data_IF_017542680565
#
_entry.id   IF_017542680565
#
_cell.length_a   1.000
_cell.length_b   1.000
_cell.length_c   1.000
_cell.angle_alpha   90.00
_cell.angle_beta   90.00
_cell.angle_gamma   90.00
#
_symmetry.space_group_name_H-M   'P 1'
#
loop_
_entity.id
_entity.type
_entity.pdbx_description
1 polymer ?
#
# COMPACT_ATOMS: atom_id res chain seq x y z
N UNK A 1 -24.57 -33.12 -33.48
CA UNK A 1 -24.67 -31.54 -33.55
C UNK A 1 -24.10 -31.49 -32.19
N UNK A 2 -23.17 -30.46 -32.25
CA UNK A 2 -22.11 -31.35 -30.30
C UNK A 2 -22.91 -31.29 -29.03
N UNK A 3 -22.95 -31.79 -28.55
CA UNK A 3 -23.02 -31.67 -26.81
C UNK A 3 -21.86 -31.09 -26.54
N UNK A 4 -22.05 -29.74 -25.49
CA UNK A 4 -21.52 -29.15 -24.68
C UNK A 4 -21.10 -29.38 -23.39
N UNK A 5 -20.23 -30.51 -23.41
CA UNK A 5 -19.90 -31.05 -22.09
C UNK A 5 -19.33 -29.71 -21.39
N UNK A 6 -20.24 -29.77 -20.14
CA UNK A 6 -20.03 -28.25 -19.01
C UNK A 6 -19.29 -28.85 -18.15
N UNK A 7 -17.95 -28.80 -18.15
CA UNK A 7 -16.87 -29.02 -17.30
C UNK A 7 -16.70 -28.01 -15.64
N UNK A 8 -17.92 -28.04 -14.87
CA UNK A 8 -17.52 -27.59 -13.49
C UNK A 8 -16.93 -28.14 -12.77
N UNK A 9 -15.50 -27.54 -13.03
CA UNK A 9 -14.27 -27.40 -12.19
C UNK A 9 -14.67 -26.80 -10.59
N UNK A 10 -15.17 -27.44 -9.87
CA UNK A 10 -15.23 -27.15 -8.30
C UNK A 10 -13.78 -27.16 -7.73
N UNK A 11 -13.13 -25.71 -8.02
CA UNK A 11 -11.85 -25.60 -7.12
C UNK A 11 -12.55 -25.67 -5.41
N UNK A 12 -12.64 -26.66 -5.36
CA UNK A 12 -12.65 -26.92 -3.96
C UNK A 12 -11.03 -26.29 -3.49
N UNK A 13 -11.17 -25.13 -2.71
CA UNK A 13 -9.50 -24.67 -1.71
C UNK A 13 -9.02 -26.24 -1.16
N UNK A 14 -8.38 -26.87 -1.85
CA UNK A 14 -7.29 -27.62 -1.79
C UNK A 14 -6.12 -26.88 -1.17
N UNK A 15 -5.96 -27.29 -0.47
CA UNK A 15 -4.24 -27.18 0.15
C UNK A 15 -3.37 -28.20 -0.44
N UNK A 16 -2.62 -27.78 -1.95
CA UNK A 16 -2.22 -29.16 -2.67
C UNK A 16 -0.96 -28.80 -1.85
N UNK A 17 -0.67 -29.52 -1.28
CA UNK A 17 1.41 -30.30 -0.73
C UNK A 17 1.64 -30.58 -1.72
N UNK A 18 1.23 -31.01 -2.91
CA UNK A 18 1.62 -32.21 -3.88
C UNK A 18 2.69 -31.16 -4.63
N UNK A 19 4.14 -31.16 -4.25
CA UNK A 19 5.11 -31.50 -5.41
C UNK A 19 5.48 -29.78 -6.56
N UNK A 20 5.18 -28.75 -6.36
CA UNK A 20 5.16 -27.63 -7.21
C UNK A 20 6.73 -27.27 -6.77
N UNK A 21 7.48 -27.38 -7.91
CA UNK A 21 8.92 -26.42 -8.33
C UNK A 21 8.72 -25.20 -8.33
N UNK A 22 10.04 -24.86 -7.76
CA UNK A 22 9.83 -22.86 -7.98
C UNK A 22 10.87 -23.12 -9.51
N UNK A 23 10.38 -22.63 -10.38
CA UNK A 23 11.11 -21.56 -11.75
C UNK A 23 11.19 -20.41 -10.56
N UNK A 24 12.48 -19.85 -10.89
CA UNK A 24 12.77 -18.77 -9.61
C UNK A 24 14.19 -18.10 -10.52
N UNK A 25 14.33 -16.66 -11.29
CA UNK A 25 15.24 -16.39 -11.83
C UNK A 25 16.24 -15.95 -10.88
N UNK A 26 16.53 -16.53 -9.82
CA UNK A 26 17.67 -16.48 -8.77
C UNK A 26 18.91 -17.22 -8.86
N UNK A 27 19.52 -17.26 -9.65
CA UNK A 27 20.55 -18.11 -9.48
C UNK A 27 21.51 -18.04 -8.23
N UNK A 28 22.50 -19.41 -8.11
CA UNK A 28 23.18 -20.09 -6.78
C UNK A 28 24.03 -18.65 -6.72
N UNK A 29 24.07 -18.09 -5.42
CA UNK A 29 24.77 -16.97 -5.36
C UNK A 29 25.15 -17.01 -3.40
N UNK A 30 26.54 -17.14 -3.22
CA UNK A 30 26.85 -17.13 -1.97
C UNK A 30 27.05 -15.84 -1.40
N UNK A 31 27.33 -15.04 -2.34
CA UNK A 31 27.40 -13.41 -1.90
C UNK A 31 26.56 -12.41 -1.94
N UNK A 32 26.57 -11.82 -0.47
CA UNK A 32 25.97 -10.97 -0.29
C UNK A 32 25.92 -9.73 -1.64
N UNK A 33 24.60 -9.47 -1.71
CA UNK A 33 24.41 -8.47 -3.37
C UNK A 33 23.58 -7.30 -2.28
N UNK A 34 23.73 -5.66 -2.12
CA UNK A 34 23.42 -4.74 -2.37
C UNK A 34 21.56 -4.91 -3.05
N UNK A 35 20.39 -4.38 -1.94
CA UNK A 35 19.55 -4.49 -1.82
C UNK A 35 18.92 -2.93 -2.41
N UNK A 36 18.48 -3.11 -4.05
CA UNK A 36 17.55 -1.92 -4.39
C UNK A 36 16.18 -1.88 -4.20
N UNK A 37 15.59 -3.14 -4.24
CA UNK A 37 14.12 -3.40 -3.71
C UNK A 37 13.79 -4.14 -5.13
N UNK A 38 14.00 -3.77 -6.40
CA UNK A 38 13.92 -4.46 -7.67
C UNK A 38 14.19 -5.85 -7.86
N UNK A 39 15.14 -6.20 -7.39
CA UNK A 39 15.57 -7.85 -7.24
C UNK A 39 14.64 -8.86 -6.77
N UNK A 40 14.27 -8.14 -5.93
CA UNK A 40 13.64 -8.77 -4.83
C UNK A 40 11.84 -8.92 -5.60
N UNK A 41 11.77 -7.98 -5.67
CA UNK A 41 10.32 -7.90 -6.69
C UNK A 41 10.04 -8.93 -7.99
N UNK A 42 11.37 -8.56 -8.70
CA UNK A 42 11.43 -8.87 -10.17
C UNK A 42 11.30 -11.12 -9.70
N UNK A 43 12.12 -11.08 -8.63
CA UNK A 43 12.04 -12.85 -7.86
C UNK A 43 10.71 -12.83 -7.56
N UNK A 44 9.78 -12.11 -6.64
CA UNK A 44 8.69 -12.78 -6.31
C UNK A 44 7.56 -13.06 -7.68
N UNK A 45 7.81 -12.11 -8.42
CA UNK A 45 7.00 -12.43 -9.86
C UNK A 45 7.44 -13.45 -10.43
N UNK A 46 8.98 -13.91 -10.41
CA UNK A 46 9.21 -14.68 -11.31
C UNK A 46 8.94 -16.43 -11.19
N UNK A 47 8.44 -16.28 -9.62
CA UNK A 47 7.95 -17.53 -9.45
C UNK A 47 6.20 -18.53 -9.75
N UNK A 48 6.92 -19.16 -10.61
CA UNK A 48 5.43 -19.76 -11.27
C UNK A 48 5.34 -21.55 -10.97
N UNK A 49 4.11 -22.10 -10.48
CA UNK A 49 4.06 -23.60 -10.18
C UNK A 49 4.38 -24.31 -11.30
N UNK A 50 5.47 -25.36 -11.44
CA UNK A 50 5.56 -26.61 -12.28
C UNK A 50 5.11 -28.13 -11.70
N UNK A 51 4.89 -28.63 -13.09
CA UNK A 51 4.21 -29.62 -12.80
C UNK A 51 4.90 -30.95 -13.09
N UNK A 52 6.55 -30.48 -13.49
CA UNK A 52 7.59 -31.83 -13.54
C UNK A 52 8.70 -31.25 -13.16
N UNK A 53 9.07 -32.13 -12.08
CA UNK A 53 10.68 -33.33 -11.49
C UNK A 53 10.79 -32.67 -10.07
N UNK A 54 11.85 -33.37 -9.53
CA UNK A 54 12.23 -34.25 -8.31
C UNK A 54 11.99 -32.78 -7.26
N UNK A 55 11.33 -32.70 -6.15
CA UNK A 55 10.99 -32.32 -4.76
C UNK A 55 12.29 -31.01 -4.74
N UNK A 56 12.13 -30.18 -4.62
CA UNK A 56 12.72 -29.16 -3.82
C UNK A 56 11.97 -28.54 -2.28
N UNK A 57 12.75 -29.32 -1.37
CA UNK A 57 11.89 -29.13 0.29
C UNK A 57 11.00 -27.69 0.16
N UNK A 58 10.29 -27.24 -0.62
CA UNK A 58 9.90 -25.88 -0.20
C UNK A 58 8.32 -25.85 -0.20
N UNK A 59 7.65 -24.88 0.32
CA UNK A 59 6.02 -25.51 0.33
C UNK A 59 6.05 -23.97 -0.51
N UNK A 60 4.81 -23.90 -1.19
CA UNK A 60 4.02 -22.83 -1.86
C UNK A 60 2.23 -22.63 -1.65
N UNK A 61 2.15 -21.45 -1.52
CA UNK A 61 1.03 -21.00 -1.97
C UNK A 61 0.33 -20.03 -2.79
N UNK A 62 -0.75 -19.95 -3.65
CA UNK A 62 -1.12 -19.52 -4.75
C UNK A 62 -2.81 -19.28 -4.48
N UNK A 63 -2.90 -17.68 -4.70
CA UNK A 63 -4.15 -17.02 -5.20
C UNK A 63 -5.04 -17.19 -6.79
N UNK A 64 -5.58 -17.62 -6.90
CA UNK A 64 -6.06 -17.92 -8.31
C UNK A 64 -6.38 -16.72 -8.63
N UNK A 65 -5.95 -15.59 -9.75
CA UNK A 65 -6.30 -14.40 -10.15
C UNK A 65 -7.13 -15.03 -11.41
N UNK A 66 -7.96 -13.58 -11.84
CA UNK A 66 -8.58 -13.68 -13.51
C UNK A 66 -7.71 -14.08 -14.58
N UNK A 67 -6.13 -13.36 -14.25
CA UNK A 67 -5.11 -13.55 -15.75
C UNK A 67 -3.63 -14.27 -15.58
N UNK A 68 -3.45 -14.36 -13.65
CA UNK A 68 -2.21 -14.99 -13.37
C UNK A 68 -2.29 -15.38 -12.12
N UNK A 69 -2.25 -16.54 -11.41
CA UNK A 69 -1.85 -17.06 -9.86
C UNK A 69 -0.67 -16.34 -9.52
N UNK A 70 -1.50 -15.84 -8.58
CA UNK A 70 -0.93 -14.67 -7.61
C UNK A 70 0.15 -15.31 -6.15
N UNK A 71 1.06 -15.56 -6.00
CA UNK A 71 2.20 -15.96 -5.38
C UNK A 71 1.57 -15.61 -3.67
N UNK A 72 1.22 -16.47 -2.60
CA UNK A 72 1.14 -15.50 -1.45
C UNK A 72 1.81 -16.01 -0.64
N UNK A 73 2.39 -17.15 -0.74
CA UNK A 73 3.61 -17.94 0.52
C UNK A 73 4.44 -18.92 -0.06
N UNK A 74 5.60 -18.35 0.47
CA UNK A 74 7.16 -19.26 0.14
C UNK A 74 7.50 -19.91 1.55
N UNK A 75 7.59 -21.17 1.99
CA UNK A 75 8.31 -21.73 2.73
C UNK A 75 9.35 -22.79 2.61
N UNK A 76 10.51 -22.59 3.48
CA UNK A 76 11.91 -23.34 2.57
C UNK A 76 12.17 -23.98 3.87
N UNK A 77 12.00 -25.34 4.17
CA UNK A 77 12.45 -26.35 4.90
C UNK A 77 14.12 -26.45 5.15
N UNK A 78 15.13 -25.91 4.13
CA UNK A 78 15.63 -26.63 4.63
C UNK A 78 16.79 -25.18 5.35
N UNK A 79 16.29 -23.74 5.01
CA UNK A 79 16.64 -22.85 5.32
C UNK A 79 15.52 -22.25 6.85
N UNK A 80 14.37 -22.58 6.72
CA UNK A 80 13.47 -22.24 7.85
C UNK A 80 13.27 -20.82 7.58
N UNK A 81 13.12 -20.36 6.33
CA UNK A 81 12.91 -18.91 6.19
C UNK A 81 11.28 -18.93 5.40
N UNK A 82 10.48 -18.11 5.34
CA UNK A 82 9.05 -18.05 4.69
C UNK A 82 9.07 -16.40 4.99
N UNK A 83 8.40 -16.23 3.57
CA UNK A 83 7.40 -15.12 2.80
C UNK A 83 6.50 -15.20 2.80
N UNK A 84 5.55 -14.47 3.12
CA UNK A 84 4.09 -14.43 3.12
C UNK A 84 3.76 -13.13 2.67
N UNK A 85 2.65 -12.75 1.94
CA UNK A 85 2.50 -11.60 1.82
C UNK A 85 1.23 -11.04 2.68
N UNK A 86 0.52 -10.25 2.95
CA UNK A 86 -0.01 -9.60 4.49
C UNK A 86 -0.95 -9.49 3.81
N UNK A 87 -1.95 -9.43 2.59
CA UNK A 87 -3.21 -8.97 2.15
C UNK A 87 -2.96 -9.15 0.24
N UNK A 88 -4.04 -9.05 -0.49
CA UNK A 88 -4.22 -9.31 -1.92
C UNK A 88 -4.15 -7.94 -2.24
N UNK A 89 -3.78 -6.83 -2.14
CA UNK A 89 -3.69 -5.40 -2.87
C UNK A 89 -2.30 -5.85 -3.37
N UNK A 90 -2.48 -5.00 -4.72
CA UNK A 90 -1.03 -4.77 -5.58
C UNK A 90 0.38 -3.90 -4.73
N UNK A 91 -0.05 -2.83 -3.97
CA UNK A 91 0.91 -2.70 -3.40
C UNK A 91 0.85 -3.19 -1.50
N UNK A 92 0.58 -4.52 -1.14
CA UNK A 92 0.52 -5.03 -0.07
C UNK A 92 1.92 -5.18 0.22
N UNK A 93 2.84 -5.38 1.67
CA UNK A 93 3.97 -5.49 1.85
C UNK A 93 4.06 -7.21 1.71
N UNK A 94 4.98 -7.54 2.49
CA UNK A 94 5.03 -8.84 2.94
C UNK A 94 5.46 -9.46 4.29
N UNK A 95 5.36 -10.24 4.75
CA UNK A 95 6.08 -10.55 6.43
C UNK A 95 7.19 -12.04 5.73
N UNK A 96 8.69 -11.62 6.44
CA UNK A 96 9.71 -12.79 5.98
C UNK A 96 10.48 -12.40 7.16
N UNK A 97 10.75 -14.09 7.22
CA UNK A 97 11.39 -14.20 8.54
C UNK A 97 11.93 -15.76 9.12
N UNK A 98 12.31 -15.99 9.86
CA UNK A 98 12.79 -17.52 10.51
C UNK A 98 11.84 -17.83 10.87
N UNK A 99 11.16 -19.50 10.64
CA UNK A 99 10.42 -19.97 11.52
C UNK A 99 10.77 -20.93 12.33
N UNK A 100 9.97 -21.32 13.40
CA UNK A 100 10.05 -22.39 14.13
C UNK A 100 9.54 -23.85 13.55
N UNK A 101 9.93 -24.89 13.99
CA UNK A 101 9.49 -26.13 13.87
C UNK A 101 8.37 -26.38 13.19
N UNK A 102 7.30 -25.60 13.58
CA UNK A 102 5.99 -26.28 13.08
C UNK A 102 5.78 -25.25 12.19
N UNK A 103 6.71 -24.08 11.44
CA UNK A 103 6.49 -23.38 10.27
C UNK A 103 5.85 -21.83 10.60
N UNK A 104 5.86 -21.63 12.00
CA UNK A 104 4.87 -20.13 11.98
C UNK A 104 6.52 -19.51 12.33
N UNK A 105 5.84 -18.35 12.40
CA UNK A 105 6.72 -17.45 12.24
C UNK A 105 7.52 -17.02 13.65
N UNK A 106 8.94 -17.15 13.72
CA UNK A 106 9.69 -16.89 15.28
C UNK A 106 9.17 -15.65 15.55
N UNK A 107 8.83 -14.65 16.98
CA UNK A 107 8.76 -13.88 17.89
C UNK A 107 10.42 -12.96 17.77
N UNK A 108 10.37 -11.65 17.27
CA UNK A 108 11.51 -10.56 17.13
C UNK A 108 12.32 -11.09 15.57
N UNK A 109 12.03 -12.36 15.07
CA UNK A 109 12.64 -12.75 13.84
C UNK A 109 12.03 -12.66 12.68
N UNK A 110 11.10 -11.60 12.70
CA UNK A 110 9.63 -11.84 11.70
C UNK A 110 10.00 -10.22 11.24
N UNK A 111 9.94 -10.30 10.02
CA UNK A 111 9.54 -8.65 9.59
C UNK A 111 8.82 -8.45 8.32
N UNK A 112 7.89 -7.04 8.47
CA UNK A 112 7.17 -6.74 7.79
C UNK A 112 8.32 -5.95 6.83
N UNK A 113 7.82 -6.25 5.50
CA UNK A 113 8.73 -5.60 4.27
C UNK A 113 7.97 -4.62 4.03
N UNK A 114 7.90 -3.52 3.22
CA UNK A 114 7.14 -2.64 2.65
C UNK A 114 7.24 -2.66 0.91
N UNK A 115 6.19 -2.43 0.36
CA UNK A 115 6.46 -2.90 -1.41
C UNK A 115 7.43 -2.35 -1.45
N UNK A 116 8.12 -0.80 -1.25
CA UNK A 116 9.85 -1.04 -1.58
C UNK A 116 10.98 -2.34 -1.95
N UNK A 117 10.41 -3.36 -1.20
CA UNK A 117 11.08 -4.39 -0.55
C UNK A 117 12.62 -4.07 0.31
N UNK A 118 12.80 -2.89 0.58
CA UNK A 118 13.76 -1.94 1.17
C UNK A 118 13.45 -1.67 2.77
N UNK A 119 12.53 -0.85 3.08
CA UNK A 119 11.79 -0.52 4.51
C UNK A 119 11.24 -1.54 4.75
N UNK A 120 12.37 -1.51 6.15
CA UNK A 120 11.33 -2.98 7.01
C UNK A 120 10.74 -2.42 8.56
N UNK A 121 10.00 -3.42 8.82
CA UNK A 121 9.24 -3.02 10.85
C UNK A 121 9.84 -4.96 10.92
N UNK A 122 11.01 -4.66 11.63
CA UNK A 122 11.33 -5.85 12.78
C UNK A 122 10.29 -6.19 14.17
N UNK A 123 9.55 -7.00 14.37
CA UNK A 123 8.85 -7.05 15.53
C UNK A 123 8.28 -8.61 15.67
N UNK A 124 7.22 -8.01 16.79
CA UNK A 124 6.32 -9.51 16.82
C UNK A 124 5.37 -9.19 16.75
N UNK A 125 4.85 -10.29 16.16
CA UNK A 125 3.45 -10.15 14.98
C UNK A 125 2.45 -11.09 15.37
N UNK A 126 1.40 -11.18 16.06
CA UNK A 126 0.17 -12.06 15.93
C UNK A 126 -1.15 -12.26 15.14
N UNK A 127 -1.28 -12.97 14.46
CA UNK A 127 -2.37 -13.79 13.41
C UNK A 127 -2.24 -12.32 12.13
N UNK A 128 -0.90 -12.12 12.07
CA UNK A 128 -0.77 -10.76 10.59
C UNK A 128 -0.46 -9.49 11.77
N UNK A 129 -1.11 -9.12 12.71
CA UNK A 129 -0.91 -7.94 13.34
C UNK A 129 0.34 -7.29 14.03
N UNK A 130 0.70 -6.51 14.04
CA UNK A 130 1.38 -6.39 14.79
C UNK A 130 1.59 -5.13 16.25
N UNK A 131 2.13 -6.84 16.70
CA UNK A 131 1.99 -6.02 18.10
C UNK A 131 2.87 -4.94 18.77
N UNK A 132 3.70 -4.57 18.14
CA UNK A 132 5.04 -3.65 18.22
C UNK A 132 5.65 -4.00 17.21
N UNK A 133 6.80 -3.29 17.08
CA UNK A 133 7.60 -2.97 15.98
C UNK A 133 8.82 -1.91 15.73
N UNK A 134 9.54 -2.13 15.10
CA UNK A 134 10.15 -0.93 14.81
C UNK A 134 11.09 -0.90 13.62
N UNK A 135 11.42 0.70 13.41
CA UNK A 135 11.77 0.40 11.76
C UNK A 135 13.66 -0.10 11.35
N UNK A 136 13.56 -0.92 10.67
CA UNK A 136 15.04 -1.20 9.73
C UNK A 136 14.77 -1.18 8.35
N UNK A 137 15.77 -2.13 7.57
CA UNK A 137 15.75 -2.13 5.94
C UNK A 137 16.13 -3.38 6.02
N UNK A 138 15.79 -3.54 4.87
CA UNK A 138 16.94 -5.26 4.23
C UNK A 138 17.94 -4.29 3.05
N UNK A 139 19.04 -4.60 3.59
CA UNK A 139 20.27 -3.93 3.27
C UNK A 139 20.55 -4.64 1.91
N UNK A 140 20.94 -5.85 2.02
CA UNK A 140 21.07 -6.86 1.25
C UNK A 140 20.21 -8.30 0.85
N UNK A 141 20.40 -9.15 -0.32
CA UNK A 141 19.85 -10.20 -0.45
C UNK A 141 21.16 -11.15 -1.25
N UNK A 142 20.51 -12.69 -1.07
CA UNK A 142 21.50 -13.47 -1.54
C UNK A 142 20.55 -14.68 -2.14
N UNK A 143 21.08 -15.18 -3.05
CA UNK A 143 19.97 -16.44 -3.57
C UNK A 143 20.40 -17.68 -3.09
N UNK A 144 19.73 -18.71 -2.48
CA UNK A 144 20.51 -19.89 -1.99
C UNK A 144 19.26 -21.01 -2.13
N UNK A 145 19.35 -21.58 -3.31
CA UNK A 145 18.60 -23.41 -3.62
C UNK A 145 17.33 -22.16 -4.30
N UNK A 146 17.29 -21.32 -5.02
CA UNK A 146 16.11 -20.29 -5.48
C UNK A 146 15.18 -19.99 -4.32
N UNK A 147 15.79 -19.80 -3.33
CA UNK A 147 14.68 -18.71 -2.48
C UNK A 147 15.63 -17.23 -2.35
N UNK A 148 15.40 -16.33 -2.49
CA UNK A 148 15.92 -14.98 -1.74
C UNK A 148 15.79 -15.35 -0.21
N UNK A 149 17.11 -15.19 0.48
CA UNK A 149 17.34 -14.52 1.90
C UNK A 149 17.64 -13.30 1.84
N UNK A 150 17.29 -12.47 2.87
CA UNK A 150 18.09 -11.10 3.29
C UNK A 150 18.82 -10.84 4.54
N UNK A 151 19.31 -9.75 4.18
CA UNK A 151 20.52 -9.73 5.27
C UNK A 151 19.62 -7.96 5.75
N UNK A 152 18.99 -7.91 7.02
CA UNK A 152 18.77 -6.80 7.93
C UNK A 152 19.27 -6.49 8.41
N UNK A 153 19.49 -4.56 8.68
CA UNK A 153 20.20 -3.88 9.53
C UNK A 153 19.81 -4.25 10.78
N UNK A 154 20.63 -3.92 11.82
CA UNK A 154 19.69 -3.40 12.96
C UNK A 154 19.39 -2.17 13.03
N UNK A 155 17.86 -2.37 14.01
CA UNK A 155 17.32 -1.23 14.24
C UNK A 155 18.04 -0.18 14.89
N UNK A 156 17.88 1.03 15.08
CA UNK A 156 18.55 2.29 15.61
C UNK A 156 18.05 2.01 17.36
N UNK A 157 19.03 2.27 18.32
CA UNK A 157 18.35 1.85 19.68
C UNK A 157 17.40 2.70 20.14
N UNK A 158 17.37 4.40 19.71
CA UNK A 158 16.06 5.20 19.40
C UNK A 158 14.71 4.95 18.85
N UNK A 159 14.73 3.88 18.24
CA UNK A 159 13.64 3.97 16.79
C UNK A 159 12.46 3.61 17.72
N UNK A 160 11.26 4.56 17.34
CA UNK A 160 10.44 4.88 17.65
C UNK A 160 9.30 3.72 17.46
N UNK A 161 8.53 3.19 18.27
CA UNK A 161 7.72 1.84 18.17
C UNK A 161 6.65 2.29 17.42
N UNK A 162 6.57 1.16 16.33
CA UNK A 162 5.05 1.23 15.89
C UNK A 162 3.96 0.17 16.16
N UNK A 163 2.47 0.30 16.62
CA UNK A 163 1.62 -0.93 16.64
C UNK A 163 0.19 -0.65 15.93
N UNK A 164 -0.12 -1.43 15.83
CA UNK A 164 -1.37 -1.80 14.88
C UNK A 164 -2.47 -0.97 15.91
N UNK A 165 -3.17 -0.26 14.84
CA UNK A 165 -4.52 -0.01 15.74
C UNK A 165 -5.36 -0.12 15.16
N UNK A 166 -6.63 -0.51 15.97
CA UNK A 166 -8.37 -1.13 15.13
C UNK A 166 -8.67 0.20 14.46
N UNK A 167 -9.57 -0.05 13.41
CA UNK A 167 -10.47 0.88 12.53
C UNK A 167 -11.05 1.27 13.90
N UNK A 168 -11.68 2.53 13.87
CA UNK A 168 -12.50 3.34 14.63
C UNK A 168 -12.92 4.96 13.94
N UNK A 169 -14.19 5.14 14.44
CA UNK A 169 -14.33 6.83 13.96
C UNK A 169 -13.46 7.39 14.99
N UNK A 170 -13.04 7.24 15.70
CA UNK A 170 -12.52 7.98 16.99
C UNK A 170 -11.03 8.04 17.11
N UNK A 171 -10.57 7.51 16.58
CA UNK A 171 -8.80 6.78 16.61
C UNK A 171 -8.27 6.65 15.32
N UNK A 172 -7.63 8.20 15.03
CA UNK A 172 -6.82 8.17 13.94
C UNK A 172 -5.52 7.59 14.03
N UNK A 173 -4.49 7.54 15.03
CA UNK A 173 -3.63 7.32 15.39
C UNK A 173 -2.89 7.02 16.85
N UNK A 174 -2.22 6.41 17.42
CA UNK A 174 -2.02 5.88 18.87
C UNK A 174 -0.50 7.47 18.60
N UNK A 175 0.39 7.53 17.91
CA UNK A 175 1.29 8.65 17.86
C UNK A 175 1.07 9.61 15.93
N UNK A 176 -0.12 10.50 16.70
CA UNK A 176 -0.56 11.37 15.02
C UNK A 176 0.78 11.93 14.49
N UNK A 177 1.94 12.05 15.36
CA UNK A 177 3.28 13.08 15.07
C UNK A 177 4.53 11.99 14.56
N UNK A 178 4.22 10.79 14.72
CA UNK A 178 5.04 9.45 14.12
C UNK A 178 4.49 9.53 12.59
N UNK A 179 6.03 9.88 12.07
CA UNK A 179 5.82 9.71 10.18
C UNK A 179 5.75 8.00 10.28
N UNK A 180 5.04 7.16 9.36
CA UNK A 180 5.41 6.30 8.16
C UNK A 180 6.50 6.12 7.78
N UNK A 181 7.79 4.82 8.01
CA UNK A 181 8.90 4.64 7.65
C UNK A 181 8.78 4.58 6.27
N UNK A 182 8.18 4.25 4.93
CA UNK A 182 7.95 4.40 3.58
C UNK A 182 7.88 5.91 3.56
N UNK A 183 6.45 6.43 4.15
CA UNK A 183 6.38 8.00 3.56
C UNK A 183 7.65 8.79 4.06
N UNK A 184 8.43 8.52 4.61
CA UNK A 184 9.18 9.56 5.78
C UNK A 184 10.80 9.83 4.22
N UNK A 185 11.03 8.03 3.39
CA UNK A 185 11.52 8.35 2.41
C UNK A 185 10.89 8.76 1.16
N UNK A 186 9.58 8.47 1.07
CA UNK A 186 8.95 8.93 -0.72
C UNK A 186 8.62 10.37 -0.16
N UNK A 187 8.40 11.38 0.50
CA UNK A 187 6.88 12.32 0.78
C UNK A 187 7.71 13.58 1.79
N UNK A 188 7.71 14.45 1.53
CA UNK A 188 7.60 15.69 2.40
C UNK A 188 5.99 16.64 1.68
N UNK A 189 6.14 17.73 2.58
CA UNK A 189 4.50 18.41 2.69
C UNK A 189 5.28 20.01 2.53
N UNK A 190 5.20 20.34 1.21
CA UNK A 190 5.48 22.12 0.94
C UNK A 190 3.95 22.88 0.83
N UNK A 191 4.35 24.22 0.05
CA UNK A 191 3.34 25.31 -0.21
C UNK A 191 2.88 24.76 -1.73
N UNK A 192 2.06 24.61 -1.99
CA UNK A 192 1.16 24.46 -3.09
C UNK A 192 1.91 25.04 -4.80
N UNK A 193 2.21 24.81 -5.80
CA UNK A 193 2.35 25.60 -7.17
C UNK A 193 1.88 25.63 -8.17
N UNK A 194 1.43 24.32 -8.63
CA UNK A 194 1.09 24.07 -9.80
C UNK A 194 -0.24 25.03 -9.98
N UNK A 195 -1.36 25.02 -9.14
CA UNK A 195 -2.75 25.00 -9.12
C UNK A 195 -2.62 26.73 -8.35
N UNK A 196 -2.92 27.88 -9.19
CA UNK A 196 -2.89 28.96 -8.96
C UNK A 196 -4.12 29.01 -7.43
N UNK A 197 -4.98 28.41 -7.84
CA UNK A 197 -6.28 28.38 -6.88
C UNK A 197 -5.87 27.89 -5.85
N UNK A 198 -5.35 26.98 -5.52
CA UNK A 198 -4.82 26.30 -4.26
C UNK A 198 -3.38 26.44 -3.88
N UNK A 199 -2.90 27.28 -4.37
CA UNK A 199 -1.15 27.98 -4.46
C UNK A 199 -0.98 27.75 -2.93
N UNK A 200 -2.08 28.85 -1.96
CA UNK A 200 -1.72 28.78 -0.35
C UNK A 200 -2.01 27.18 0.41
N UNK A 201 -2.39 26.08 -0.02
CA UNK A 201 -2.64 25.21 0.41
C UNK A 201 -1.24 24.16 0.60
N UNK A 202 -0.97 23.41 1.63
CA UNK A 202 -0.49 22.59 1.61
C UNK A 202 -0.46 21.68 0.48
N UNK A 203 0.75 21.26 0.04
CA UNK A 203 0.65 20.15 -1.26
C UNK A 203 1.66 18.86 -1.07
N UNK A 204 1.88 17.84 -1.35
CA UNK A 204 2.38 16.55 -1.30
C UNK A 204 3.83 16.86 -2.39
N UNK A 205 5.01 16.40 -2.15
CA UNK A 205 6.20 15.97 -2.86
C UNK A 205 6.85 15.42 -2.89
N UNK A 206 7.78 14.61 -4.03
CA UNK A 206 8.06 13.59 -3.74
C UNK A 206 9.62 13.69 -3.24
N UNK A 207 9.85 13.28 -1.96
CA UNK A 207 11.59 13.40 -1.45
C UNK A 207 12.88 12.41 -2.75
N UNK A 208 12.46 11.92 -3.40
CA UNK A 208 13.40 11.06 -4.07
C UNK A 208 12.18 10.59 -5.58
N UNK A 209 13.11 10.33 -6.65
CA UNK A 209 12.75 9.68 -7.86
C UNK A 209 11.97 8.66 -6.91
N UNK A 210 10.73 8.42 -8.01
CA UNK A 210 9.18 7.03 -7.73
C UNK A 210 9.46 6.94 -8.72
N UNK A 211 9.17 4.91 -9.58
CA UNK A 211 9.25 4.84 -10.40
C UNK A 211 7.46 4.67 -10.93
N UNK A 212 7.52 4.54 -11.62
CA UNK A 212 5.58 3.98 -11.83
C UNK A 212 4.98 2.87 -11.06
N UNK A 213 3.93 2.97 -11.23
CA UNK A 213 3.30 1.38 -10.14
C UNK A 213 4.03 1.42 -8.58
N UNK A 214 4.01 2.27 -8.24
CA UNK A 214 4.56 2.37 -7.10
C UNK A 214 3.99 3.14 -5.92
N UNK A 215 4.00 2.63 -4.60
CA UNK A 215 3.62 3.39 -3.12
C UNK A 215 4.22 4.58 -3.34
N UNK A 216 3.59 5.74 -3.09
CA UNK A 216 4.08 6.75 -3.00
C UNK A 216 3.77 7.22 -1.36
N UNK A 217 2.50 7.30 -0.80
CA UNK A 217 1.76 7.88 0.39
C UNK A 217 0.73 6.41 0.66
N UNK A 218 0.93 6.76 2.07
CA UNK A 218 -0.89 6.20 2.58
C UNK A 218 -1.44 7.16 2.63
N UNK A 219 -2.91 6.75 3.12
CA UNK A 219 -4.31 8.01 3.12
C UNK A 219 -5.13 7.08 4.32
N UNK A 220 -4.60 7.08 5.47
CA UNK A 220 -5.01 7.09 6.77
C UNK A 220 -6.22 7.88 7.02
N UNK A 221 -6.85 7.29 8.26
CA UNK A 221 -8.44 8.28 8.67
C UNK A 221 -8.90 7.61 9.96
N UNK A 222 -10.21 8.28 10.02
CA UNK A 222 -11.16 8.00 10.73
C UNK A 222 -11.88 6.94 9.77
N UNK A 223 -12.06 5.63 10.49
CA UNK A 223 -13.34 5.09 9.68
C UNK A 223 -14.66 5.34 9.62
N UNK A 224 -15.62 5.70 8.98
CA UNK A 224 -16.60 6.66 9.00
C UNK A 224 -17.62 5.46 8.75
N UNK A 225 -18.48 5.83 8.25
CA UNK A 225 -19.60 4.75 7.71
C UNK A 225 -20.66 5.75 6.48
N UNK A 226 -20.64 5.32 5.70
CA UNK A 226 -21.52 6.61 4.46
C UNK A 226 -23.15 6.28 4.96
N UNK A 227 -23.13 5.55 5.72
CA UNK A 227 -24.54 6.06 6.42
C UNK A 227 -25.36 6.91 7.26
N UNK A 228 -23.66 7.15 7.77
CA UNK A 228 -23.66 8.87 9.18
C UNK A 228 -23.62 10.00 8.25
N UNK A 229 -25.08 10.49 9.06
CA UNK A 229 -25.09 12.27 8.40
C UNK A 229 -23.62 12.62 8.72
N UNK A 230 -23.21 13.16 7.86
CA UNK A 230 -21.81 13.86 7.58
C UNK A 230 -22.18 15.24 7.51
N UNK A 231 -23.94 15.67 6.91
CA UNK A 231 -24.35 16.99 6.86
C UNK A 231 -25.10 17.15 8.07
N UNK A 232 -25.32 18.54 8.50
CA UNK A 232 -25.87 18.78 9.49
C UNK A 232 -26.43 20.12 8.77
N UNK A 233 -28.02 20.14 9.40
CA UNK A 233 -28.87 20.94 8.61
C UNK A 233 -28.72 22.55 9.08
N UNK A 234 -27.41 22.80 9.73
CA UNK A 234 -27.09 24.26 10.71
C UNK A 234 -25.81 24.50 10.06
N UNK A 235 -25.35 23.74 9.19
CA UNK A 235 -23.80 24.14 8.50
C UNK A 235 -23.80 24.78 7.42
N UNK A 236 -23.25 25.99 7.17
CA UNK A 236 -23.02 26.99 6.21
C UNK A 236 -21.82 25.86 4.97
N UNK A 237 -21.81 26.43 3.93
CA UNK A 237 -21.64 26.04 2.31
C UNK A 237 -20.07 25.93 3.23
N UNK A 238 -18.88 26.80 3.57
CA UNK A 238 -18.09 26.76 4.28
C UNK A 238 -17.48 25.57 5.23
N UNK A 239 -18.37 25.41 5.87
CA UNK A 239 -18.17 24.66 6.82
C UNK A 239 -18.34 22.98 6.80
N UNK A 240 -19.57 23.04 5.30
CA UNK A 240 -19.81 21.35 4.38
C UNK A 240 -18.30 21.32 3.92
N UNK A 241 -17.37 22.38 3.14
CA UNK A 241 -16.41 22.14 2.09
C UNK A 241 -15.26 21.74 3.32
N UNK A 242 -14.75 22.91 4.25
CA UNK A 242 -14.02 22.20 5.12
C UNK A 242 -14.39 20.69 6.06
N UNK A 243 -15.31 20.22 6.22
CA UNK A 243 -15.77 19.15 7.07
C UNK A 243 -15.53 18.10 6.10
N UNK A 244 -15.36 18.25 4.30
CA UNK A 244 -15.58 16.93 3.23
C UNK A 244 -13.90 17.27 2.27
N UNK A 245 -13.42 17.78 3.17
CA UNK A 245 -11.93 18.43 2.57
C UNK A 245 -11.48 16.91 2.02
N UNK A 246 -11.44 16.31 3.29
CA UNK A 246 -10.21 15.11 3.15
C UNK A 246 -11.29 13.73 3.47
N UNK A 247 -12.17 13.96 3.02
CA UNK A 247 -13.15 12.66 3.02
C UNK A 247 -12.69 11.25 1.71
N UNK A 248 -12.35 10.72 1.87
CA UNK A 248 -12.10 9.42 0.59
C UNK A 248 -13.30 7.95 0.80
N UNK A 249 -13.68 7.39 0.01
CA UNK A 249 -14.56 6.39 -0.05
C UNK A 249 -13.56 5.29 -0.11
N UNK A 250 -13.78 4.46 0.81
CA UNK A 250 -12.71 3.16 0.76
C UNK A 250 -13.70 2.51 0.51
N UNK A 251 -15.22 2.04 0.21
CA UNK A 251 -16.29 0.79 -0.34
C UNK A 251 -17.70 1.33 -0.08
N UNK A 252 -18.48 0.68 -0.74
CA UNK A 252 -19.48 1.37 -0.79
C UNK A 252 -19.96 1.38 0.55
N UNK A 253 -19.67 0.87 1.53
CA UNK A 253 -20.25 1.15 2.99
C UNK A 253 -19.41 2.46 4.01
N UNK A 254 -17.97 2.66 3.73
CA UNK A 254 -17.18 3.15 4.31
C UNK A 254 -16.28 4.53 3.75
N UNK A 255 -16.32 5.24 4.32
CA UNK A 255 -15.24 6.32 4.08
C UNK A 255 -14.29 6.56 5.02
N UNK A 256 -12.43 7.09 4.55
CA UNK A 256 -12.12 7.40 5.31
C UNK A 256 -11.78 8.96 5.38
N UNK A 257 -11.40 9.41 6.26
CA UNK A 257 -11.55 10.67 7.23
C UNK A 257 -10.55 11.15 7.98
N UNK A 258 -10.30 12.87 7.42
CA UNK A 258 -9.02 13.02 8.48
C UNK A 258 -10.06 14.68 8.70
N UNK A 259 -10.04 14.46 9.85
CA UNK A 259 -11.03 15.82 10.19
C UNK A 259 -10.48 16.94 10.23
N UNK A 260 -11.04 18.21 10.15
CA UNK A 260 -10.41 19.86 9.65
C UNK A 260 -9.23 19.74 10.64
N UNK A 261 -9.24 19.20 12.15
CA UNK A 261 -8.40 19.76 13.06
C UNK A 261 -7.27 18.97 12.79
N UNK A 262 -7.20 17.99 12.49
CA UNK A 262 -6.14 17.07 12.50
C UNK A 262 -5.68 17.46 10.91
N UNK A 263 -6.09 18.45 10.15
CA UNK A 263 -5.56 19.03 8.41
C UNK A 263 -3.70 19.52 8.91
N UNK A 264 -3.69 19.45 10.00
CA UNK A 264 -2.41 20.48 10.12
C UNK A 264 -1.20 19.51 10.32
N UNK A 265 -0.12 19.85 9.28
CA UNK A 265 0.91 18.44 9.54
C UNK A 265 1.89 18.49 10.89
N UNK A 266 1.06 19.56 11.93
CA UNK A 266 1.99 19.58 13.27
C UNK A 266 1.21 18.84 14.51
N UNK A 267 -0.10 18.23 14.09
CA UNK A 267 -0.71 17.57 14.50
C UNK A 267 -0.81 16.58 14.19
N UNK A 268 -0.87 15.95 12.63
CA UNK A 268 -1.48 14.99 11.72
C UNK A 268 -0.44 14.70 11.06
N UNK A 269 0.62 13.60 11.13
CA UNK A 269 1.56 13.43 9.86
C UNK A 269 1.71 11.70 9.93
N UNK A 270 1.29 11.17 10.23
CA UNK A 270 1.38 9.38 10.66
C UNK A 270 1.70 9.33 9.25
N UNK A 271 0.35 9.56 8.13
CA UNK A 271 -0.09 9.44 6.46
C UNK A 271 -0.53 10.87 5.89
N UNK A 272 0.46 11.16 4.77
CA UNK A 272 0.62 12.48 4.38
C UNK A 272 -0.27 12.19 2.41
N UNK A 273 -1.05 11.31 2.26
CA UNK A 273 -1.97 11.24 1.43
C UNK A 273 -3.21 11.59 0.98
N UNK A 274 -3.74 12.72 2.12
CA UNK A 274 -4.28 13.75 1.97
C UNK A 274 -3.94 15.08 2.02
N UNK A 275 -2.97 14.80 1.42
CA UNK A 275 -1.63 16.26 1.37
C UNK A 275 -1.57 16.60 -0.34
N UNK A 276 -1.95 15.15 -1.07
CA UNK A 276 -2.24 15.36 -2.20
C UNK A 276 -2.95 16.04 -2.85
N UNK A 277 -2.98 16.93 -3.49
CA UNK A 277 -3.68 18.25 -4.34
C UNK A 277 -4.57 17.29 -5.84
N UNK A 278 -5.49 18.16 -5.96
CA UNK A 278 -6.22 18.14 -7.13
C UNK A 278 -5.78 18.27 -8.34
N UNK A 279 -5.38 17.75 -9.31
CA UNK A 279 -5.54 18.07 -11.06
C UNK A 279 -6.36 17.03 -11.94
N UNK A 280 -6.86 17.86 -13.13
CA UNK A 280 -8.06 16.96 -14.16
C UNK A 280 -6.78 16.05 -14.66
N UNK A 281 -5.97 17.01 -15.70
CA UNK A 281 -5.22 16.33 -17.02
C UNK A 281 -3.60 15.86 -16.52
N UNK A 282 -3.49 16.51 -15.56
CA UNK A 282 -1.96 16.44 -14.99
C UNK A 282 -1.53 15.53 -13.96
N UNK A 283 -2.78 14.70 -13.48
CA UNK A 283 -2.44 13.47 -12.52
C UNK A 283 -1.44 12.60 -12.88
N UNK A 284 -0.35 12.64 -11.91
CA UNK A 284 0.67 11.71 -11.45
C UNK A 284 0.26 10.03 -10.81
N UNK A 285 -0.28 10.38 -10.29
CA UNK A 285 -0.82 9.26 -8.70
C UNK A 285 -2.45 8.98 -9.00
N UNK A 286 -2.86 8.11 -8.28
CA UNK A 286 -3.75 7.68 -8.27
C UNK A 286 -4.47 6.70 -6.80
N UNK A 287 -5.41 6.97 -6.64
CA UNK A 287 -6.27 6.35 -5.07
C UNK A 287 -5.99 5.14 -5.39
N UNK A 288 -5.02 3.60 -4.32
CA UNK A 288 -5.20 2.55 -4.73
C UNK A 288 -5.57 2.06 -3.64
N UNK A 289 -5.51 0.72 -3.24
CA UNK A 289 -5.58 -0.06 -1.86
C UNK A 289 -4.69 -0.40 -1.14
N UNK A 290 -3.95 -0.65 -0.21
CA UNK A 290 -3.04 -1.42 0.27
C UNK A 290 -3.31 -2.02 1.60
N UNK A 291 -2.95 -2.17 2.14
CA UNK A 291 -2.91 -3.10 3.77
C UNK A 291 -1.29 -3.01 4.58
N UNK A 292 -1.72 -1.98 5.33
CA UNK A 292 -0.67 -1.35 6.16
C UNK A 292 -0.51 -1.92 7.25
N UNK A 293 0.85 -2.11 8.31
CA UNK A 293 1.04 -3.11 9.38
C UNK A 293 0.52 -2.01 10.35
N UNK A 294 0.27 -1.13 10.28
CA UNK A 294 -0.39 -0.23 11.40
C UNK A 294 -1.83 0.08 11.43
N UNK A 295 -2.49 0.15 10.12
CA UNK A 295 -3.68 0.97 10.14
C UNK A 295 -4.56 0.15 9.19
N UNK A 296 -4.52 -1.40 9.05
CA UNK A 296 -4.63 -2.15 8.14
C UNK A 296 -5.07 -2.07 7.07
N UNK A 297 -5.75 -2.19 6.41
CA UNK A 297 -6.91 -1.89 4.69
C UNK A 297 -6.91 -0.59 4.52
N UNK A 298 -6.25 0.44 4.20
CA UNK A 298 -6.34 1.70 3.95
C UNK A 298 -6.48 2.38 2.45
N UNK A 299 -6.89 2.98 1.90
CA UNK A 299 -6.19 4.14 0.69
C UNK A 299 -4.56 3.91 0.53
N UNK A 300 -4.22 4.52 -0.40
CA UNK A 300 -2.73 4.75 -0.69
C UNK A 300 -2.42 5.56 -2.05
N UNK A 301 -1.43 6.27 -2.23
CA UNK A 301 -1.25 6.63 -3.63
C UNK A 301 -0.50 5.93 -4.36
N UNK A 302 -0.63 5.56 -5.61
CA UNK A 302 0.07 4.72 -6.45
C UNK A 302 0.11 5.85 -7.59
N UNK A 303 1.98 5.76 -8.04
CA UNK A 303 2.33 6.73 -9.38
C UNK A 303 2.12 5.82 -10.47
N UNK A 304 1.51 6.90 -11.09
CA UNK A 304 1.13 6.34 -12.32
C UNK A 304 2.27 6.25 -13.98
N UNK A 305 3.23 7.25 -13.17
CA UNK A 305 4.27 7.30 -13.96
C UNK A 305 5.59 7.87 -13.32
N UNK A 306 6.77 7.94 -13.81
CA UNK A 306 8.29 8.28 -13.47
C UNK A 306 7.45 9.60 -12.43
N UNK A 307 8.07 9.95 -11.57
CA UNK A 307 7.88 10.94 -10.47
C UNK A 307 8.87 11.61 -9.83
N UNK A 308 9.61 12.85 -10.45
CA UNK A 308 11.01 13.57 -10.25
C UNK A 308 11.63 13.89 -8.59
N UNK A 309 12.14 13.59 -7.92
CA UNK A 309 12.67 14.57 -7.01
C UNK A 309 12.13 15.79 -6.92
N UNK A 310 11.36 16.67 -6.03
CA UNK A 310 10.75 17.53 -6.00
C UNK A 310 9.64 17.83 -6.85
N UNK A 311 8.90 17.05 -7.61
CA UNK A 311 7.89 16.96 -8.08
C UNK A 311 6.42 17.20 -7.20
N UNK A 312 5.82 17.89 -7.72
CA UNK A 312 4.41 18.19 -6.59
C UNK A 312 3.31 16.34 -7.19
N UNK A 313 3.15 16.27 -6.44
CA UNK A 313 2.25 14.64 -6.66
C UNK A 313 0.75 15.17 -6.28
N UNK A 314 0.34 15.48 -7.43
CA UNK A 314 -1.40 15.72 -7.85
C UNK A 314 -1.70 14.43 -8.39
N UNK A 315 -3.21 14.16 -7.75
CA UNK A 315 -4.28 13.16 -8.26
C UNK A 315 -5.62 13.53 -9.22
N UNK A 316 -6.10 12.95 -9.55
CA UNK A 316 -7.39 13.12 -10.02
C UNK A 316 -8.45 12.92 -8.70
N UNK A 317 -9.22 13.37 -7.96
CA UNK A 317 -10.05 13.06 -7.19
C UNK A 317 -11.96 12.78 -7.54
N UNK A 318 -11.93 12.94 -8.51
CA UNK A 318 -12.98 12.51 -9.63
C UNK A 318 -14.55 12.58 -8.52
N UNK A 319 -14.45 13.78 -8.29
CA UNK A 319 -15.76 14.50 -7.81
C UNK A 319 -16.84 13.98 -8.96
N UNK A 320 -18.16 13.30 -8.55
CA UNK A 320 -18.88 13.41 -9.68
C UNK A 320 -19.76 14.89 -9.46
N UNK A 321 -20.05 15.25 -11.03
CA UNK A 321 -20.25 16.72 -11.39
C UNK A 321 -21.39 16.95 -11.18
N UNK A 322 -22.25 15.56 -11.10
CA UNK A 322 -23.75 15.56 -10.60
C UNK A 322 -24.05 15.71 -9.67
N UNK A 323 -23.29 15.24 -8.41
CA UNK A 323 -23.51 15.07 -6.99
C UNK A 323 -23.49 16.40 -6.28
N UNK A 324 -24.68 16.31 -5.48
CA UNK A 324 -25.22 17.16 -4.55
C UNK A 324 -23.62 17.63 -3.94
N UNK A 325 -23.22 18.86 -3.62
CA UNK A 325 -22.19 19.14 -2.64
C UNK A 325 -20.59 19.09 -2.68
N UNK A 326 -20.41 19.16 -3.99
CA UNK A 326 -19.18 19.07 -5.02
C UNK A 326 -18.56 20.41 -4.22
N UNK A 327 -17.59 20.51 -4.02
CA UNK A 327 -16.68 21.66 -3.45
C UNK A 327 -16.92 23.17 -4.74
N UNK A 328 -16.94 23.97 -4.11
CA UNK A 328 -16.75 25.33 -5.05
C UNK A 328 -15.82 26.15 -6.23
N UNK A 329 -14.71 24.93 -5.56
CA UNK A 329 -13.44 25.31 -5.89
C UNK A 329 -13.42 24.78 -7.16
N UNK A 330 -13.79 22.93 -6.62
CA UNK A 330 -13.54 22.20 -7.98
C UNK A 330 -14.55 22.65 -9.22
N UNK A 331 -15.85 23.03 -8.72
CA UNK A 331 -16.57 23.19 -9.70
C UNK A 331 -16.18 24.22 -10.64
N UNK A 332 -15.74 25.70 -9.85
CA UNK A 332 -14.94 26.70 -11.13
C UNK A 332 -13.81 26.04 -11.83
N UNK A 333 -12.74 25.55 -11.13
CA UNK A 333 -11.64 24.48 -11.69
C UNK A 333 -12.47 23.83 -13.32
N UNK A 334 -13.35 23.16 -12.84
CA UNK A 334 -13.90 21.96 -14.17
C UNK A 334 -14.49 23.23 -15.05
N UNK A 335 -15.36 23.95 -14.74
CA UNK A 335 -16.27 25.16 -15.93
C UNK A 335 -14.88 25.88 -16.55
N UNK A 336 -13.40 26.04 -15.87
CA UNK A 336 -12.62 26.85 -16.79
C UNK A 336 -11.67 25.82 -17.42
N UNK A 337 -11.67 24.48 -17.16
CA UNK A 337 -11.01 23.56 -18.11
C UNK A 337 -12.12 22.78 -19.39
N UNK A 338 -13.06 22.69 -18.67
CA UNK A 338 -14.22 22.13 -19.76
C UNK A 338 -15.62 23.16 -20.39
N UNK A 339 -14.98 24.17 -20.73
CA UNK A 339 -16.14 25.29 -20.90
C UNK A 339 -17.34 25.13 -21.88
N UNK A 340 -17.19 23.37 -22.93
CA UNK A 340 -18.42 23.30 -23.16
C UNK A 340 -18.99 22.29 -23.04
N UNK A 341 -18.38 21.41 -21.72
CA UNK A 341 -19.25 20.87 -21.36
C UNK A 341 -18.77 18.86 -21.51
N UNK A 342 -17.61 18.84 -22.72
CA UNK A 342 -17.23 17.97 -23.26
C UNK A 342 -16.46 17.08 -22.33
N UNK A 343 -17.48 16.51 -21.44
CA UNK A 343 -17.04 15.21 -21.03
C UNK A 343 -15.99 14.85 -20.38
N UNK A 344 -15.82 14.56 -18.90
CA UNK A 344 -14.63 14.61 -18.17
C UNK A 344 -14.97 13.16 -18.05
N UNK A 345 -16.14 12.03 -18.42
CA UNK A 345 -16.36 10.80 -17.48
C UNK A 345 -15.49 9.94 -19.31
N UNK A 346 -14.58 10.21 -19.52
CA UNK A 346 -13.99 9.62 -20.86
C UNK A 346 -12.09 9.42 -20.23
N UNK A 347 -11.95 9.81 -18.09
CA UNK A 347 -10.36 9.62 -17.99
C UNK A 347 -10.71 8.74 -16.80
#
# INVERSE_FOLDING_TARGET
>A
MRQKVLILCFVLCSRHSTGLRIHSSCSKSSNWTRNSGDEIKSWLFSIVPSSNSVSHRCSLEFTSGKDFDKLRMIYSLPSKIKWKAIGDYKLDGWFYGQTDGSGNFMKDRTYFLYPDFRTALIGTFEDQRLIHGVETKASHFRCRNGILELKLSPPKNDSPIYKHIERSRHTLSHNPILRDPLEKRNVYVGSGRLIPETSHQDSLFAKRNIPPFNLISYYGGNWEDLSTPHYQSNMTIDEMEERYQYLLTFNKTHLIDIPPDMSDIRKYRSTLGHKANHHFLGANAAFEYTTHPVYGSIRCLESLKQIEQGEEIIVNYRYDMDSPGIPRWYENLYKKIYPNGEDSQRL
#
